data_IF_613934227895
#
_entry.id   IF_613934227895
#
_cell.length_a   1.000
_cell.length_b   1.000
_cell.length_c   1.000
_cell.angle_alpha   90.00
_cell.angle_beta   90.00
_cell.angle_gamma   90.00
#
_symmetry.space_group_name_H-M   'P 1'
#
loop_
_entity.id
_entity.type
_entity.pdbx_description
1 polymer ?
#
# COMPACT_ATOMS: atom_id res chain seq x y z
N UNK A 1 -29.91 -21.09 -3.69
CA UNK A 1 -30.74 -20.65 -2.48
C UNK A 1 -32.32 -20.33 -2.54
N UNK A 2 -32.80 -19.85 -3.57
CA UNK A 2 -34.12 -20.26 -3.45
C UNK A 2 -35.01 -21.61 -3.47
N UNK A 3 -34.02 -22.25 -4.16
CA UNK A 3 -34.79 -23.84 -4.24
C UNK A 3 -34.72 -24.28 -2.43
N UNK A 4 -33.32 -24.11 -1.88
CA UNK A 4 -33.51 -24.97 -0.95
C UNK A 4 -33.94 -23.70 0.52
N UNK A 5 -34.47 -22.64 0.27
CA UNK A 5 -35.20 -21.71 1.30
C UNK A 5 -34.11 -21.56 1.92
N UNK A 6 -33.11 -21.13 2.11
CA UNK A 6 -31.83 -20.94 3.01
C UNK A 6 -32.12 -19.52 3.53
N UNK A 7 -32.02 -19.09 4.53
CA UNK A 7 -31.75 -18.12 5.35
C UNK A 7 -30.32 -17.12 4.65
N UNK A 8 -30.39 -15.77 5.08
CA UNK A 8 -29.48 -14.98 4.99
C UNK A 8 -27.67 -16.00 5.37
N UNK A 9 -27.83 -16.02 6.38
CA UNK A 9 -26.70 -16.76 6.91
C UNK A 9 -26.34 -18.24 6.69
N UNK A 10 -27.37 -19.09 6.17
CA UNK A 10 -27.46 -20.16 5.57
C UNK A 10 -27.09 -20.15 4.15
N UNK A 11 -27.45 -19.41 4.04
CA UNK A 11 -26.70 -19.11 2.73
C UNK A 11 -25.29 -18.38 2.36
N UNK A 12 -24.91 -17.40 3.08
CA UNK A 12 -23.50 -17.27 3.50
C UNK A 12 -22.38 -18.04 3.65
N UNK A 13 -23.16 -19.42 4.69
CA UNK A 13 -22.45 -20.03 4.84
C UNK A 13 -22.49 -21.31 3.97
N UNK A 14 -23.39 -21.60 3.24
CA UNK A 14 -23.47 -22.94 2.09
C UNK A 14 -22.51 -22.40 0.81
N UNK A 15 -22.74 -20.74 0.65
CA UNK A 15 -22.03 -20.38 -0.83
C UNK A 15 -20.24 -20.85 -0.25
N UNK A 16 -19.53 -19.97 1.17
CA UNK A 16 -18.61 -20.56 1.46
C UNK A 16 -17.97 -21.44 1.32
N UNK A 17 -18.90 -22.85 2.00
CA UNK A 17 -18.37 -24.01 1.83
C UNK A 17 -18.46 -24.65 0.61
N UNK A 18 -19.07 -23.92 -0.56
CA UNK A 18 -19.11 -24.52 -1.78
C UNK A 18 -17.72 -23.72 -2.55
N UNK A 19 -17.49 -22.48 -2.18
CA UNK A 19 -16.21 -22.03 -2.44
C UNK A 19 -14.76 -22.86 -2.29
N UNK A 20 -14.79 -23.17 -0.59
CA UNK A 20 -13.91 -23.95 -0.43
C UNK A 20 -14.12 -25.21 -0.53
N UNK A 21 -14.96 -26.01 -1.41
CA UNK A 21 -15.01 -27.32 -2.09
C UNK A 21 -14.25 -27.01 -4.04
N UNK A 22 -14.11 -25.85 -4.11
CA UNK A 22 -13.76 -25.91 -5.68
C UNK A 22 -12.53 -25.14 -5.79
N UNK A 23 -12.60 -24.30 -4.87
CA UNK A 23 -10.67 -24.02 -4.24
C UNK A 23 -10.28 -24.08 -3.08
N UNK A 24 -8.90 -24.57 -3.47
CA UNK A 24 -8.36 -24.76 -1.87
C UNK A 24 -8.30 -23.72 -0.90
N UNK A 25 -8.54 -23.99 0.47
CA UNK A 25 -8.79 -23.33 1.33
C UNK A 25 -7.44 -21.82 1.39
N UNK A 26 -6.78 -22.07 0.87
CA UNK A 26 -5.19 -20.89 0.77
C UNK A 26 -5.75 -20.00 -0.23
N UNK A 27 -5.99 -20.28 -1.43
CA UNK A 27 -6.67 -19.19 -2.03
C UNK A 27 -7.64 -18.71 -1.92
N UNK A 28 -8.76 -19.19 -1.44
CA UNK A 28 -9.80 -18.99 -1.04
C UNK A 28 -9.58 -17.57 -0.13
N UNK A 29 -8.74 -17.99 1.40
CA UNK A 29 -8.25 -16.73 2.29
C UNK A 29 -7.65 -15.54 1.97
N UNK A 30 -6.97 -16.38 0.94
CA UNK A 30 -5.66 -15.13 0.48
C UNK A 30 -6.12 -13.92 -0.46
N UNK A 31 -7.58 -14.62 -1.28
CA UNK A 31 -7.91 -13.55 -2.14
C UNK A 31 -9.08 -12.98 -1.44
N UNK A 32 -9.74 -13.26 -0.32
CA UNK A 32 -10.16 -12.84 0.90
C UNK A 32 -9.70 -11.79 1.41
N UNK A 33 -8.49 -12.16 2.02
CA UNK A 33 -7.61 -11.39 2.56
C UNK A 33 -6.93 -9.74 1.71
N UNK A 34 -6.82 -9.76 0.35
CA UNK A 34 -6.76 -9.08 -0.99
C UNK A 34 -8.05 -7.78 -0.52
N UNK A 35 -9.41 -8.50 -0.81
CA UNK A 35 -10.58 -8.41 -0.97
C UNK A 35 -10.43 -6.61 0.42
N UNK A 36 -9.88 -7.55 1.43
CA UNK A 36 -10.62 -6.78 2.49
C UNK A 36 -9.34 -5.95 2.82
N UNK A 37 -7.99 -6.24 2.38
CA UNK A 37 -7.08 -5.12 2.32
C UNK A 37 -7.21 -4.18 1.06
N UNK A 38 -7.79 -4.32 0.01
CA UNK A 38 -8.41 -3.26 -0.65
C UNK A 38 -9.74 -1.93 -0.30
N UNK A 39 -10.36 -2.75 0.11
CA UNK A 39 -11.61 -2.06 0.48
C UNK A 39 -11.43 -1.20 1.79
N UNK A 40 -10.62 -1.81 2.63
CA UNK A 40 -10.40 -1.08 3.94
C UNK A 40 -9.24 -0.50 4.18
N UNK A 41 -8.44 -0.07 3.26
CA UNK A 41 -7.43 0.36 2.72
C UNK A 41 -7.06 1.91 3.68
N UNK A 42 -8.38 2.75 3.53
CA UNK A 42 -8.31 4.08 4.28
C UNK A 42 -7.94 3.91 5.63
N UNK A 43 -8.68 2.44 6.03
CA UNK A 43 -8.85 2.31 7.74
C UNK A 43 -7.31 1.47 8.40
N UNK A 44 -6.52 1.20 7.15
CA UNK A 44 -5.41 0.35 7.29
C UNK A 44 -4.13 1.73 7.61
N UNK A 45 -4.16 2.75 6.60
CA UNK A 45 -3.32 3.62 6.63
C UNK A 45 -3.92 4.85 7.59
N UNK A 46 -4.68 4.64 8.57
CA UNK A 46 -5.25 5.69 9.33
C UNK A 46 -4.35 5.40 10.94
N UNK A 47 -3.98 6.30 11.38
CA UNK A 47 -3.05 5.84 13.09
C UNK A 47 -4.67 5.95 13.98
N UNK A 48 -5.09 4.44 14.17
CA UNK A 48 -6.60 4.62 14.75
C UNK A 48 -6.09 5.21 17.16
N UNK A 49 -5.05 5.64 17.10
CA UNK A 49 -4.36 5.73 18.59
C UNK A 49 -3.40 6.62 18.75
N UNK A 50 -3.89 7.74 18.75
CA UNK A 50 -2.88 8.64 19.45
C UNK A 50 -2.49 8.11 20.73
N UNK A 51 -1.15 7.05 20.92
CA UNK A 51 -0.48 6.82 22.06
C UNK A 51 -0.07 8.27 22.88
N UNK A 52 -0.33 8.21 24.16
CA UNK A 52 0.04 9.29 24.81
C UNK A 52 1.24 9.01 25.05
N UNK A 53 2.11 9.79 25.25
CA UNK A 53 3.64 10.01 25.05
C UNK A 53 3.81 10.12 26.87
N UNK A 54 2.95 10.45 27.07
CA UNK A 54 2.99 11.61 28.58
C UNK A 54 2.17 10.76 29.78
N UNK A 55 2.82 8.79 29.76
CA UNK A 55 3.01 8.37 30.95
C UNK A 55 3.61 8.78 31.53
N UNK A 56 3.31 8.24 33.09
CA UNK A 56 4.59 8.88 34.11
C UNK A 56 5.57 8.38 33.88
N UNK A 57 6.87 8.62 33.87
CA UNK A 57 8.47 8.00 33.80
C UNK A 57 8.46 6.96 35.10
N UNK A 58 9.07 5.98 34.76
CA UNK A 58 9.30 5.00 35.68
C UNK A 58 10.75 5.15 35.71
N UNK A 59 10.91 6.15 37.59
CA UNK A 59 12.20 6.57 38.22
C UNK A 59 13.25 5.59 38.17
N UNK A 60 12.88 4.49 38.07
CA UNK A 60 14.04 3.59 38.52
C UNK A 60 14.42 3.00 36.77
N UNK A 61 13.80 3.13 35.80
CA UNK A 61 13.99 2.75 34.68
C UNK A 61 14.91 3.92 33.66
N UNK A 62 14.83 5.10 34.19
CA UNK A 62 15.32 6.74 33.76
C UNK A 62 16.86 6.33 34.49
N UNK A 63 16.86 6.34 35.77
CA UNK A 63 18.15 5.91 36.58
C UNK A 63 18.83 5.42 35.92
N UNK A 64 18.43 3.69 35.36
CA UNK A 64 19.40 3.31 34.92
C UNK A 64 19.59 3.64 33.27
N UNK A 65 18.87 4.38 32.68
CA UNK A 65 19.58 4.79 31.33
C UNK A 65 20.75 5.65 31.33
N UNK A 66 20.60 6.40 32.90
CA UNK A 66 21.90 7.66 33.01
C UNK A 66 23.19 6.99 33.56
N UNK A 67 22.51 5.73 34.32
CA UNK A 67 24.19 4.94 34.99
C UNK A 67 24.68 3.90 34.96
N UNK A 68 23.89 2.57 33.64
CA UNK A 68 24.26 1.70 33.11
C UNK A 68 24.54 1.77 31.83
N UNK A 69 25.80 0.57 31.32
CA UNK A 69 25.76 0.61 29.72
C UNK A 69 24.75 -0.28 29.24
N UNK A 70 24.36 -1.23 30.20
CA UNK A 70 23.85 -2.63 29.69
C UNK A 70 22.72 -2.66 31.07
N UNK A 71 21.48 -2.75 30.97
CA UNK A 71 20.38 -3.63 31.44
C UNK A 71 19.22 -4.64 30.81
N UNK A 72 18.85 -5.35 32.08
CA UNK A 72 18.12 -6.61 31.20
C UNK A 72 16.80 -5.66 31.44
N UNK A 73 15.24 -6.07 30.52
CA UNK A 73 14.28 -5.45 30.43
C UNK A 73 13.35 -7.19 30.54
N UNK A 74 12.49 -6.89 31.85
CA UNK A 74 11.69 -7.56 32.42
C UNK A 74 10.07 -8.08 32.16
N UNK A 75 9.71 -7.06 31.94
CA UNK A 75 7.96 -6.51 31.17
C UNK A 75 8.22 -6.05 29.49
N UNK A 76 6.77 -6.57 28.99
CA UNK A 76 6.52 -5.31 27.97
C UNK A 76 6.16 -3.80 28.45
N UNK A 77 5.92 -3.60 29.91
CA UNK A 77 5.85 -2.44 29.64
C UNK A 77 7.29 -1.55 29.92
N UNK A 78 7.76 -2.73 30.44
CA UNK A 78 9.57 -2.07 30.93
C UNK A 78 10.01 -1.39 29.19
N UNK A 79 10.20 -2.13 28.43
CA UNK A 79 10.38 -1.99 26.71
C UNK A 79 9.49 -1.30 26.17
N UNK A 80 8.30 -1.48 26.28
CA UNK A 80 7.29 -0.33 25.86
C UNK A 80 7.38 1.44 25.74
N UNK A 81 7.85 1.43 27.54
CA UNK A 81 8.66 2.99 27.59
C UNK A 81 10.25 3.15 27.58
N UNK A 82 11.14 1.95 27.73
CA UNK A 82 12.83 2.16 26.57
C UNK A 82 12.12 3.21 25.63
N UNK A 83 11.53 2.25 24.59
CA UNK A 83 11.29 2.40 22.92
C UNK A 83 10.72 4.19 22.82
N UNK A 84 10.09 4.64 23.69
CA UNK A 84 9.17 5.35 24.02
C UNK A 84 10.31 6.84 24.31
N UNK A 85 11.49 6.00 25.29
CA UNK A 85 12.40 7.35 25.87
C UNK A 85 13.76 7.19 24.06
N UNK A 86 13.90 6.51 23.58
CA UNK A 86 15.22 6.13 22.52
C UNK A 86 14.46 6.56 21.15
N UNK A 87 13.56 6.52 20.80
CA UNK A 87 12.55 7.02 20.00
C UNK A 87 12.81 8.89 19.90
N UNK A 88 11.91 9.04 21.10
CA UNK A 88 11.62 10.60 21.38
C UNK A 88 13.25 11.27 21.38
N UNK A 89 14.66 10.36 21.91
CA UNK A 89 15.86 11.04 21.93
C UNK A 89 16.02 11.00 20.44
N UNK A 90 15.69 10.04 19.72
CA UNK A 90 16.55 9.98 18.25
C UNK A 90 15.73 11.05 17.42
N UNK A 91 14.60 11.87 17.29
CA UNK A 91 13.76 12.86 16.62
C UNK A 91 14.10 14.07 16.83
N UNK A 92 15.12 14.20 18.12
CA UNK A 92 15.62 15.07 18.02
C UNK A 92 17.33 15.68 17.81
N UNK A 93 17.40 14.40 17.08
CA UNK A 93 19.04 13.78 16.43
C UNK A 93 18.61 14.48 15.02
N UNK A 94 19.26 15.36 14.48
CA UNK A 94 19.72 15.71 12.84
C UNK A 94 20.03 14.62 11.72
N UNK A 95 19.13 13.98 11.11
CA UNK A 95 19.23 12.85 10.59
C UNK A 95 19.52 11.99 11.53
N UNK A 96 18.49 11.54 12.41
CA UNK A 96 18.44 9.90 13.42
C UNK A 96 18.04 9.29 12.40
N UNK A 97 18.64 7.82 12.77
CA UNK A 97 18.34 6.68 11.85
C UNK A 97 17.81 6.12 13.13
N UNK A 98 16.54 5.15 12.94
CA UNK A 98 15.91 4.13 13.93
C UNK A 98 16.09 2.83 12.72
N UNK A 99 16.94 1.89 13.33
CA UNK A 99 16.70 0.42 12.40
C UNK A 99 16.65 -0.57 12.64
N UNK A 100 15.36 -1.39 12.15
CA UNK A 100 14.26 -2.33 13.18
C UNK A 100 14.94 -3.78 12.16
N UNK A 101 15.14 -4.50 12.98
CA UNK A 101 15.27 -6.06 12.76
C UNK A 101 14.43 -6.84 13.23
N UNK A 102 12.95 -6.65 12.98
CA UNK A 102 11.87 -7.82 13.44
C UNK A 102 10.49 -8.07 13.10
N UNK A 103 9.82 -8.69 13.12
CA UNK A 103 8.88 -9.13 12.32
C UNK A 103 7.58 -7.87 12.55
N UNK A 104 6.75 -7.58 11.87
CA UNK A 104 5.84 -6.54 11.81
C UNK A 104 4.49 -6.83 12.57
N UNK A 105 4.62 -7.57 13.40
CA UNK A 105 3.15 -8.44 14.48
C UNK A 105 3.35 -7.58 15.73
N UNK A 106 3.76 -6.57 16.13
CA UNK A 106 3.75 -5.86 17.24
C UNK A 106 3.08 -4.36 16.67
N UNK A 107 1.59 -4.61 17.36
CA UNK A 107 0.98 -3.32 16.57
C UNK A 107 1.10 -2.14 17.66
N UNK A 108 1.64 -2.36 18.81
CA UNK A 108 2.23 -1.37 19.47
C UNK A 108 3.32 -0.41 19.29
N UNK A 109 4.27 -1.18 18.79
CA UNK A 109 5.56 -0.72 18.20
C UNK A 109 4.88 -0.18 17.08
N UNK A 110 4.68 -0.67 16.06
CA UNK A 110 4.48 0.10 14.53
C UNK A 110 3.06 1.85 14.76
N UNK A 111 2.41 1.31 15.79
CA UNK A 111 1.25 2.52 16.13
C UNK A 111 2.14 3.64 17.05
N UNK A 112 3.35 3.28 17.96
CA UNK A 112 3.90 4.03 18.56
C UNK A 112 4.94 5.34 17.45
N UNK A 113 5.62 4.25 16.67
CA UNK A 113 5.96 4.35 15.42
C UNK A 113 5.08 5.63 14.35
N UNK A 114 4.13 5.43 14.29
CA UNK A 114 3.54 6.26 13.20
C UNK A 114 2.69 7.57 14.11
N UNK A 115 2.15 7.40 15.44
CA UNK A 115 2.01 8.71 16.45
C UNK A 115 2.95 9.49 16.42
N UNK A 116 4.17 9.27 15.88
CA UNK A 116 5.24 10.46 16.71
C UNK A 116 5.50 11.26 15.72
N UNK A 117 5.90 12.68 16.12
CA UNK A 117 6.42 13.86 15.12
C UNK A 117 7.46 13.29 14.82
N UNK A 118 8.17 12.74 14.03
CA UNK A 118 9.20 12.42 13.36
C UNK A 118 9.65 13.42 12.74
N UNK A 119 10.86 14.23 12.32
CA UNK A 119 11.44 15.20 11.58
C UNK A 119 11.26 14.67 10.11
N UNK A 120 11.56 15.54 9.17
CA UNK A 120 11.11 14.99 7.54
C UNK A 120 12.95 13.70 7.42
N UNK A 121 14.08 14.47 8.32
CA UNK A 121 15.51 14.07 8.00
C UNK A 121 15.88 12.67 9.02
N UNK A 122 14.63 12.34 9.22
CA UNK A 122 14.87 10.60 10.22
C UNK A 122 14.70 9.63 9.42
N UNK A 123 15.21 8.50 9.16
CA UNK A 123 15.34 8.01 8.76
C UNK A 123 14.83 6.25 9.57
N UNK A 124 13.99 6.25 9.17
CA UNK A 124 13.40 4.49 9.60
C UNK A 124 13.63 3.34 8.80
N UNK A 125 14.87 2.33 8.94
CA UNK A 125 15.18 1.19 7.95
C UNK A 125 14.42 -0.02 8.90
N UNK A 126 13.77 -0.99 8.04
CA UNK A 126 13.13 -2.37 8.74
C UNK A 126 13.75 -3.41 8.11
N UNK A 127 13.90 -4.24 8.71
CA UNK A 127 14.27 -5.49 7.79
C UNK A 127 13.16 -6.92 8.21
N UNK A 128 12.65 -7.54 7.73
CA UNK A 128 11.37 -8.09 8.20
C UNK A 128 11.71 -9.44 7.29
N UNK A 129 10.89 -10.95 7.83
CA UNK A 129 11.02 -11.90 7.11
C UNK A 129 9.90 -12.20 6.29
N UNK A 130 9.59 -12.73 5.05
CA UNK A 130 8.06 -12.77 4.52
C UNK A 130 8.62 -14.15 4.36
N UNK A 131 7.49 -14.51 4.56
CA UNK A 131 6.90 -16.34 4.35
C UNK A 131 6.82 -16.97 3.35
N UNK A 132 7.74 -17.88 2.94
CA UNK A 132 8.04 -18.06 1.49
C UNK A 132 6.63 -18.88 0.42
N UNK A 133 6.00 -19.41 1.38
CA UNK A 133 4.66 -20.13 0.87
C UNK A 133 3.38 -19.39 1.30
N UNK A 134 3.60 -17.86 1.50
CA UNK A 134 2.52 -16.87 2.37
C UNK A 134 1.49 -18.21 3.10
N UNK A 135 1.55 -18.32 4.12
CA UNK A 135 0.96 -19.51 4.73
C UNK A 135 -0.07 -18.22 5.41
N UNK A 136 -0.96 -19.16 5.57
CA UNK A 136 -2.27 -18.43 6.62
C UNK A 136 -1.86 -18.45 8.18
N UNK A 137 -2.53 -17.08 8.40
CA UNK A 137 -2.46 -17.15 10.30
C UNK A 137 -3.81 -18.32 10.73
N UNK A 138 -3.66 -18.05 12.03
CA UNK A 138 -4.55 -18.69 13.01
C UNK A 138 -5.92 -18.27 12.56
N UNK A 139 -6.25 -16.95 12.02
CA UNK A 139 -7.19 -16.57 11.70
C UNK A 139 -7.63 -17.02 10.28
N UNK A 140 -7.12 -17.42 9.33
CA UNK A 140 -7.30 -17.54 7.54
C UNK A 140 -6.92 -16.63 6.87
N UNK A 141 -6.08 -15.84 7.49
CA UNK A 141 -5.74 -14.29 6.67
C UNK A 141 -4.15 -14.90 6.15
N UNK A 142 -3.75 -14.10 5.24
CA UNK A 142 -2.67 -14.17 4.24
C UNK A 142 -1.56 -13.91 5.26
N UNK A 143 -0.62 -14.37 6.12
CA UNK A 143 0.92 -13.62 6.87
C UNK A 143 1.55 -12.38 6.14
N UNK A 144 1.26 -12.41 5.16
CA UNK A 144 2.44 -11.53 4.31
C UNK A 144 1.55 -10.27 3.86
N UNK A 145 0.37 -10.48 3.92
CA UNK A 145 -0.53 -9.02 3.60
C UNK A 145 -0.90 -8.17 5.44
N UNK A 146 -0.94 -9.75 6.54
CA UNK A 146 -1.26 -9.08 7.52
C UNK A 146 0.05 -8.17 8.22
N UNK A 147 1.20 -8.67 7.69
CA UNK A 147 2.40 -8.00 7.73
C UNK A 147 2.24 -6.54 7.50
N UNK A 148 2.05 -6.15 5.84
CA UNK A 148 1.55 -4.88 5.24
C UNK A 148 0.94 -4.28 5.57
N UNK A 149 -0.55 -4.80 6.36
CA UNK A 149 -1.68 -4.03 7.04
C UNK A 149 -0.71 -3.20 8.25
N UNK A 150 0.01 -3.86 9.11
CA UNK A 150 0.82 -3.26 10.05
C UNK A 150 1.45 -2.33 10.11
N UNK A 151 2.57 -2.14 8.79
CA UNK A 151 3.59 -1.21 8.75
C UNK A 151 2.97 -0.10 7.34
N UNK A 152 1.62 -0.11 7.14
CA UNK A 152 1.37 0.81 6.32
C UNK A 152 1.18 2.37 6.84
N UNK A 153 0.30 2.29 7.86
CA UNK A 153 0.59 3.39 8.74
C UNK A 153 1.76 4.24 8.60
N UNK A 154 2.78 3.79 8.74
CA UNK A 154 4.49 4.96 8.18
C UNK A 154 4.37 5.00 7.12
N UNK A 155 3.47 4.48 5.80
CA UNK A 155 4.11 4.56 4.67
C UNK A 155 2.89 6.06 4.09
N UNK A 156 1.85 6.03 5.27
CA UNK A 156 1.08 7.08 5.13
C UNK A 156 1.44 8.34 6.01
N UNK A 157 2.11 8.41 6.50
CA UNK A 157 3.03 9.28 7.43
C UNK A 157 3.87 10.01 6.43
N UNK A 158 4.63 11.16 6.62
CA UNK A 158 5.66 11.36 5.75
C UNK A 158 6.89 11.28 6.32
N UNK A 159 7.37 10.31 6.78
CA UNK A 159 8.43 9.51 7.29
C UNK A 159 9.14 9.28 5.83
N UNK A 160 10.31 9.23 6.26
CA UNK A 160 11.10 8.30 5.44
C UNK A 160 11.34 7.11 5.60
N UNK A 161 10.57 6.07 5.31
CA UNK A 161 10.73 5.08 5.84
C UNK A 161 10.91 3.90 4.61
N UNK A 162 11.79 2.79 5.23
CA UNK A 162 12.27 1.63 3.78
C UNK A 162 11.95 0.82 4.42
N UNK A 163 11.85 -0.17 3.68
CA UNK A 163 11.26 -1.69 4.15
C UNK A 163 12.32 -2.73 3.23
N UNK A 164 12.69 -3.58 3.98
CA UNK A 164 13.76 -4.67 3.30
C UNK A 164 13.05 -6.26 4.01
N UNK A 165 13.23 -7.03 2.73
CA UNK A 165 12.72 -8.32 3.47
C UNK A 165 13.88 -9.67 2.79
N UNK A 166 13.46 -10.43 3.55
CA UNK A 166 14.03 -11.97 2.81
C UNK A 166 13.20 -13.22 3.07
N UNK A 167 13.24 -14.01 2.43
CA UNK A 167 12.22 -15.17 2.42
C UNK A 167 13.05 -16.03 2.94
N UNK A 168 11.98 -16.75 4.41
CA UNK A 168 12.59 -18.03 5.04
C UNK A 168 11.18 -18.29 5.90
N UNK A 169 11.12 -19.56 6.68
CA UNK A 169 10.30 -20.13 7.26
C UNK A 169 10.19 -19.39 8.78
N UNK A 170 8.98 -18.03 8.91
CA UNK A 170 9.30 -16.79 9.56
C UNK A 170 9.19 -17.72 10.91
N UNK A 171 8.20 -18.81 11.48
CA UNK A 171 8.33 -19.38 12.57
C UNK A 171 9.46 -19.95 12.86
N UNK A 172 9.92 -21.01 12.60
CA UNK A 172 11.95 -21.68 12.61
C UNK A 172 12.67 -20.39 12.85
N UNK A 173 12.87 -19.63 12.16
CA UNK A 173 14.17 -18.44 12.07
C UNK A 173 13.19 -17.38 13.60
N UNK A 174 12.42 -17.32 13.78
CA UNK A 174 12.26 -16.15 14.91
C UNK A 174 11.84 -16.65 15.96
N UNK A 175 10.72 -18.07 16.27
CA UNK A 175 10.34 -18.24 17.39
C UNK A 175 10.59 -19.42 18.12
N UNK A 176 11.28 -20.15 17.13
CA UNK A 176 11.61 -21.74 17.93
C UNK A 176 13.74 -21.92 18.70
N UNK A 177 14.33 -21.04 18.23
CA UNK A 177 15.67 -21.36 18.37
C UNK A 177 16.54 -20.21 18.87
N UNK A 178 15.91 -19.15 18.46
CA UNK A 178 16.59 -17.36 19.04
C UNK A 178 16.07 -17.14 20.38
N UNK A 179 16.37 -16.60 21.00
CA UNK A 179 16.19 -16.71 22.51
C UNK A 179 15.88 -15.02 22.36
N UNK A 180 16.61 -14.00 21.70
CA UNK A 180 16.75 -12.20 21.69
C UNK A 180 16.60 -12.17 19.62
N UNK A 181 15.43 -12.96 18.93
CA UNK A 181 15.77 -12.83 17.28
C UNK A 181 15.08 -11.48 17.11
N UNK A 182 14.82 -10.30 18.13
CA UNK A 182 14.61 -9.05 17.42
C UNK A 182 15.87 -8.06 17.66
N UNK A 183 16.23 -7.14 17.10
CA UNK A 183 16.91 -5.92 17.43
C UNK A 183 16.02 -4.61 16.93
N UNK A 184 16.32 -3.55 17.61
CA UNK A 184 16.09 -1.95 17.65
C UNK A 184 17.59 -1.07 17.79
N UNK A 185 17.11 -0.77 16.90
CA UNK A 185 18.73 0.66 17.01
C UNK A 185 18.41 2.15 16.99
N UNK A 186 19.07 2.56 17.72
CA UNK A 186 18.70 4.08 17.29
C UNK A 186 20.35 4.57 16.89
N UNK A 187 20.64 5.99 16.79
CA UNK A 187 21.95 6.41 16.92
C UNK A 187 22.97 5.63 18.13
N UNK A 188 22.50 6.26 19.24
CA UNK A 188 23.20 5.89 20.33
C UNK A 188 22.78 4.67 21.36
N UNK A 189 21.72 3.95 20.85
CA UNK A 189 21.01 2.60 21.95
C UNK A 189 20.75 1.67 20.97
N UNK A 190 20.69 0.34 21.96
CA UNK A 190 20.11 -0.89 20.90
C UNK A 190 19.39 -1.88 21.63
N UNK A 191 18.49 -2.03 21.27
CA UNK A 191 17.35 -3.01 21.95
C UNK A 191 17.28 -4.25 21.57
N UNK A 192 18.05 -5.45 22.38
CA UNK A 192 17.50 -6.82 22.05
C UNK A 192 16.33 -7.09 22.41
N UNK A 193 15.19 -8.03 21.39
CA UNK A 193 13.86 -8.21 22.29
C UNK A 193 13.90 -10.04 21.68
N UNK A 194 13.01 -10.32 22.90
CA UNK A 194 12.17 -12.03 22.71
C UNK A 194 11.25 -11.92 21.57
N UNK A 195 10.63 -12.63 21.15
CA UNK A 195 9.81 -12.59 19.99
C UNK A 195 8.15 -12.29 20.58
N UNK A 196 8.32 -12.59 21.50
CA UNK A 196 7.10 -11.94 22.32
C UNK A 196 6.91 -10.77 22.98
N UNK A 197 8.17 -9.49 23.08
CA UNK A 197 8.28 -8.83 23.41
C UNK A 197 8.28 -8.99 25.20
N UNK A 198 8.50 -9.59 25.39
CA UNK A 198 8.16 -10.07 27.38
C UNK A 198 9.34 -9.85 28.06
N UNK A 199 10.32 -9.89 27.07
CA UNK A 199 11.88 -9.84 27.41
C UNK A 199 13.03 -9.20 26.83
N UNK A 200 13.89 -8.61 27.09
CA UNK A 200 15.07 -7.89 26.27
C UNK A 200 16.10 -7.28 26.87
N UNK A 201 17.13 -7.08 26.46
CA UNK A 201 18.39 -6.28 26.81
C UNK A 201 18.29 -5.19 26.10
N UNK A 202 18.74 -3.81 26.95
CA UNK A 202 19.28 -2.00 26.45
C UNK A 202 20.70 -2.28 26.34
N UNK A 203 21.03 -1.85 25.90
CA UNK A 203 22.57 -1.11 25.56
C UNK A 203 22.94 -0.11 24.83
N UNK A 204 23.76 0.68 25.45
CA UNK A 204 24.31 2.38 25.58
C UNK A 204 25.45 2.63 25.15
N UNK A 205 26.43 1.13 25.27
CA UNK A 205 27.80 0.96 24.94
C UNK A 205 27.86 1.11 23.52
N UNK A 206 28.83 2.45 23.26
CA UNK A 206 28.81 2.80 22.03
C UNK A 206 29.54 1.81 21.00
N UNK A 207 30.40 1.09 21.43
CA UNK A 207 31.44 0.09 20.49
C UNK A 207 30.30 -1.05 20.49
N UNK A 208 29.14 -1.74 21.62
CA UNK A 208 28.49 -2.80 21.07
C UNK A 208 27.36 -2.03 20.43
N UNK A 209 26.68 -0.86 20.23
CA UNK A 209 26.12 -0.44 19.02
C UNK A 209 26.19 -0.11 18.33
N UNK A 210 27.57 -0.32 17.44
CA UNK A 210 28.99 0.49 16.82
C UNK A 210 28.68 -0.93 15.40
N UNK A 211 29.11 -1.43 16.77
CA UNK A 211 28.48 -3.39 16.34
C UNK A 211 27.62 -3.59 15.30
N UNK A 212 26.50 -3.18 16.31
CA UNK A 212 25.36 -4.16 15.77
C UNK A 212 24.86 -3.08 14.80
N UNK A 213 24.98 -2.02 14.64
CA UNK A 213 25.14 -1.24 13.27
C UNK A 213 25.69 -2.22 12.33
N UNK A 214 26.97 -2.44 12.28
CA UNK A 214 27.56 -3.35 10.99
C UNK A 214 27.15 -4.28 10.73
N UNK A 215 26.41 -4.99 12.28
CA UNK A 215 25.70 -6.33 11.60
C UNK A 215 24.38 -6.01 10.89
N UNK A 216 23.39 -5.40 11.35
CA UNK A 216 22.11 -4.82 10.55
C UNK A 216 22.80 -4.69 9.07
N UNK A 217 23.84 -3.76 8.84
CA UNK A 217 23.99 -3.33 6.76
C UNK A 217 24.77 -4.31 6.77
N UNK A 218 25.54 -5.63 7.45
CA UNK A 218 25.55 -6.79 6.28
C UNK A 218 24.40 -7.87 6.06
N UNK A 219 23.32 -7.61 6.81
CA UNK A 219 21.88 -8.36 6.73
C UNK A 219 21.44 -7.82 5.57
N UNK A 220 21.38 -6.36 5.96
CA UNK A 220 20.21 -4.95 4.94
C UNK A 220 20.88 -5.22 3.48
N UNK A 221 22.34 -5.75 3.61
CA UNK A 221 23.05 -5.96 1.92
C UNK A 221 22.33 -7.25 1.51
N UNK A 222 22.12 -8.41 2.01
CA UNK A 222 21.12 -9.50 1.36
C UNK A 222 19.84 -9.47 1.78
N UNK A 223 19.33 -8.47 1.86
CA UNK A 223 17.79 -8.10 1.48
C UNK A 223 17.25 -7.40 0.25
N UNK A 224 16.51 -7.78 -0.17
CA UNK A 224 15.69 -6.79 -1.35
C UNK A 224 14.86 -5.62 -0.63
N UNK A 225 14.71 -4.42 -1.56
CA UNK A 225 13.86 -3.59 -0.82
C UNK A 225 12.13 -4.04 -1.18
N UNK A 226 11.81 -3.77 -0.36
CA UNK A 226 10.13 -4.13 -0.58
C UNK A 226 9.97 -3.19 -1.69
N UNK A 227 9.24 -2.31 -0.90
CA UNK A 227 8.58 -0.90 -1.56
C UNK A 227 9.56 -0.23 -2.29
N UNK A 228 10.05 0.58 -3.16
CA UNK A 228 10.20 2.03 -3.22
C UNK A 228 9.59 2.96 -3.34
N UNK A 229 9.48 3.85 -2.78
CA UNK A 229 8.61 5.25 -2.44
C UNK A 229 8.79 6.02 -3.40
N UNK A 230 7.90 7.09 -3.70
CA UNK A 230 7.88 8.20 -4.75
C UNK A 230 7.03 8.95 -4.76
N UNK A 231 7.03 10.14 -4.45
CA UNK A 231 6.76 11.40 -4.73
C UNK A 231 6.06 11.54 -5.86
N UNK A 232 4.53 12.10 -6.12
CA UNK A 232 4.43 12.68 -8.08
C UNK A 232 4.93 13.77 -8.02
N UNK A 233 6.03 13.83 -8.52
CA UNK A 233 6.43 15.01 -9.35
C UNK A 233 6.45 15.26 -10.81
N UNK A 234 6.54 16.07 -11.25
CA UNK A 234 6.85 16.70 -13.19
C UNK A 234 7.80 15.36 -13.18
N UNK A 235 9.16 15.49 -12.49
CA UNK A 235 10.58 15.08 -12.61
C UNK A 235 10.00 13.20 -12.91
N UNK A 236 9.62 12.56 -11.81
CA UNK A 236 9.08 11.26 -12.02
C UNK A 236 8.03 10.62 -12.79
N UNK A 237 7.37 11.15 -13.06
CA UNK A 237 6.00 10.94 -14.79
C UNK A 237 6.91 9.67 -15.71
N UNK A 238 8.17 9.88 -15.72
CA UNK A 238 8.61 8.88 -16.76
C UNK A 238 8.93 7.61 -15.77
N UNK A 239 9.01 7.37 -14.56
CA UNK A 239 9.16 6.13 -13.91
C UNK A 239 7.89 5.28 -14.00
N UNK A 240 6.45 6.11 -13.98
CA UNK A 240 5.00 5.81 -14.33
C UNK A 240 4.92 4.79 -15.95
N UNK A 241 5.47 5.64 -16.92
CA UNK A 241 5.93 4.78 -18.13
C UNK A 241 6.99 3.75 -17.80
N UNK A 242 7.60 3.34 -16.90
CA UNK A 242 9.09 2.09 -16.68
C UNK A 242 7.62 1.32 -16.35
N UNK A 243 7.11 1.31 -15.44
CA UNK A 243 6.33 0.02 -14.76
C UNK A 243 5.18 -0.22 -15.95
N UNK A 244 4.43 0.41 -16.65
CA UNK A 244 3.09 0.19 -17.36
C UNK A 244 3.98 -0.51 -19.04
N UNK A 245 5.08 -0.30 -19.20
CA UNK A 245 5.30 -0.80 -20.56
C UNK A 245 5.97 -1.93 -20.66
N UNK A 246 6.61 -3.13 -20.02
CA UNK A 246 7.19 -3.83 -20.29
C UNK A 246 6.65 -5.14 -20.66
N UNK A 247 5.24 -5.74 -20.10
CA UNK A 247 4.59 -6.90 -19.94
C UNK A 247 3.12 -7.22 -19.87
N UNK A 248 2.51 -7.60 -21.08
CA UNK A 248 1.21 -8.39 -20.63
C UNK A 248 0.83 -9.78 -20.11
N UNK A 249 -0.20 -9.51 -19.10
CA UNK A 249 -1.41 -8.87 -19.11
C UNK A 249 -1.07 -7.84 -18.42
N UNK A 250 -1.77 -6.50 -17.97
CA UNK A 250 -1.43 -5.63 -17.13
C UNK A 250 -3.09 -5.06 -16.22
N UNK A 251 -3.00 -5.27 -15.13
CA UNK A 251 -4.34 -5.07 -14.40
C UNK A 251 -4.02 -3.94 -13.61
N UNK A 252 -5.04 -3.07 -13.34
CA UNK A 252 -5.35 -1.37 -13.02
C UNK A 252 -6.87 -1.74 -12.26
N UNK A 253 -6.21 -1.62 -11.20
CA UNK A 253 -7.69 -1.04 -10.28
C UNK A 253 -7.57 -0.22 -9.65
N UNK A 254 -9.12 0.98 -10.04
CA UNK A 254 -9.11 1.96 -9.19
C UNK A 254 -10.35 2.51 -9.40
N UNK A 255 -10.81 3.40 -8.77
CA UNK A 255 -11.93 4.01 -8.48
C UNK A 255 -12.60 4.72 -9.47
N UNK A 256 -11.84 5.77 -9.79
CA UNK A 256 -12.05 6.47 -11.05
C UNK A 256 -11.81 5.33 -12.15
N UNK A 257 -12.16 5.66 -13.28
CA UNK A 257 -11.48 4.92 -14.69
C UNK A 257 -10.32 5.62 -15.25
N UNK A 258 -9.23 4.87 -15.51
CA UNK A 258 -7.92 5.30 -16.03
C UNK A 258 -8.47 5.86 -17.73
N UNK A 259 -8.26 7.47 -17.35
CA UNK A 259 -9.06 8.18 -18.25
C UNK A 259 -7.76 8.85 -19.43
N UNK A 260 -6.70 8.45 -18.89
CA UNK A 260 -4.95 9.12 -19.34
C UNK A 260 -5.15 8.93 -20.71
N UNK A 261 -5.95 7.51 -21.61
CA UNK A 261 -5.69 7.19 -22.76
C UNK A 261 -6.66 8.19 -23.44
N UNK A 262 -7.54 8.99 -23.07
CA UNK A 262 -8.31 9.51 -23.80
C UNK A 262 -8.16 10.93 -23.36
N UNK A 263 -7.23 11.22 -22.50
CA UNK A 263 -6.86 13.26 -22.83
C UNK A 263 -6.25 13.28 -24.00
N UNK A 264 -6.55 14.18 -25.08
CA UNK A 264 -6.36 14.68 -25.70
C UNK A 264 -4.93 15.36 -25.61
N UNK A 265 -4.11 15.91 -26.89
CA UNK A 265 -2.92 17.00 -26.14
C UNK A 265 -3.48 18.18 -26.22
N UNK A 266 -4.36 18.42 -26.81
CA UNK A 266 -5.56 19.92 -26.72
C UNK A 266 -5.86 19.70 -24.98
N UNK A 267 -6.59 18.96 -24.35
CA UNK A 267 -7.26 18.89 -23.67
C UNK A 267 -5.91 18.89 -22.51
N UNK A 268 -4.86 18.57 -22.06
CA UNK A 268 -3.45 17.88 -21.43
C UNK A 268 -3.09 19.88 -21.20
N UNK A 269 -2.95 20.47 -22.62
CA UNK A 269 -2.23 21.55 -22.39
C UNK A 269 -3.18 23.00 -22.05
N UNK A 270 -4.05 22.81 -22.12
CA UNK A 270 -5.18 23.42 -21.67
C UNK A 270 -5.93 23.10 -20.24
N UNK A 271 -5.42 22.10 -19.52
CA UNK A 271 -5.69 21.68 -18.38
C UNK A 271 -4.70 21.90 -17.48
N UNK A 272 -2.92 21.76 -18.16
CA UNK A 272 -1.79 22.19 -16.59
C UNK A 272 -1.96 23.71 -16.36
N UNK A 273 -1.64 23.87 -15.36
CA UNK A 273 -1.73 25.11 -15.10
C UNK A 273 -0.36 25.65 -14.96
N UNK A 274 -0.43 26.96 -15.45
CA UNK A 274 0.97 28.05 -15.67
C UNK A 274 1.56 27.80 -14.69
N UNK A 275 1.40 27.63 -13.52
CA UNK A 275 2.42 28.30 -12.35
C UNK A 275 3.57 26.91 -12.37
N UNK A 276 2.74 25.53 -12.77
CA UNK A 276 4.14 24.69 -12.90
C UNK A 276 5.68 24.93 -13.35
N UNK A 277 6.82 25.00 -12.06
CA UNK A 277 7.81 24.89 -12.35
C UNK A 277 8.69 24.38 -13.94
N UNK A 278 9.35 24.86 -15.00
CA UNK A 278 9.18 24.32 -15.80
C UNK A 278 8.73 23.36 -16.82
N UNK A 279 7.15 24.34 -16.79
CA UNK A 279 6.19 23.90 -17.62
C UNK A 279 6.43 23.78 -19.17
N UNK A 280 7.49 24.38 -19.66
CA UNK A 280 7.92 24.58 -21.21
C UNK A 280 8.69 23.25 -21.63
N UNK A 281 9.35 22.58 -20.35
CA UNK A 281 10.24 21.26 -20.41
C UNK A 281 8.97 19.91 -20.51
N UNK A 282 8.18 20.10 -19.40
CA UNK A 282 7.43 18.68 -18.78
C UNK A 282 6.33 18.77 -19.93
N UNK A 283 5.77 19.99 -20.44
CA UNK A 283 4.50 19.80 -21.38
C UNK A 283 4.88 18.96 -22.52
N UNK A 284 6.10 18.72 -23.45
CA UNK A 284 6.24 17.93 -24.28
C UNK A 284 5.90 16.57 -23.79
N UNK A 285 6.81 16.46 -22.91
CA UNK A 285 7.37 14.95 -22.07
C UNK A 285 5.48 14.51 -21.62
N UNK A 286 4.90 14.89 -20.96
CA UNK A 286 3.48 15.03 -20.63
C UNK A 286 2.56 14.74 -22.36
N UNK A 287 2.50 15.50 -23.08
CA UNK A 287 1.97 15.40 -24.19
C UNK A 287 2.40 13.83 -24.79
N UNK A 288 3.57 13.16 -25.11
CA UNK A 288 3.77 12.03 -25.58
C UNK A 288 3.32 11.16 -24.23
N UNK A 289 3.57 11.30 -23.21
CA UNK A 289 2.84 9.71 -22.21
C UNK A 289 1.33 10.21 -22.89
N UNK A 290 0.47 11.30 -22.91
CA UNK A 290 -0.57 10.77 -23.14
C UNK A 290 -1.07 10.35 -24.60
N UNK A 291 0.12 10.73 -25.32
CA UNK A 291 -0.31 9.90 -26.78
C UNK A 291 0.21 8.44 -27.05
N UNK A 292 1.13 7.99 -26.13
CA UNK A 292 1.23 6.69 -26.29
C UNK A 292 0.55 5.94 -25.72
N UNK A 293 -0.08 6.24 -24.60
CA UNK A 293 -1.20 5.85 -23.53
C UNK A 293 -2.44 5.02 -24.35
N UNK A 294 -2.57 5.64 -25.14
CA UNK A 294 -4.31 4.95 -25.94
C UNK A 294 -3.66 3.74 -26.71
N UNK A 295 -2.47 3.77 -27.73
CA UNK A 295 -1.66 2.75 -27.85
C UNK A 295 -1.43 1.32 -26.86
N UNK A 296 -0.97 1.84 -25.54
CA UNK A 296 -1.09 0.49 -24.58
C UNK A 296 -2.20 -0.10 -24.32
N UNK A 297 -3.54 0.28 -24.21
CA UNK A 297 -4.59 -0.56 -24.34
C UNK A 297 -4.66 -1.95 -25.17
N UNK A 298 -4.36 -2.01 -26.13
CA UNK A 298 -4.59 -3.23 -26.65
C UNK A 298 -2.90 -3.70 -26.94
N UNK A 299 -2.08 -2.95 -27.09
CA UNK A 299 -0.60 -3.31 -27.65
C UNK A 299 -0.09 -4.36 -26.17
N UNK A 300 -0.77 -3.89 -24.70
CA UNK A 300 -0.21 -4.52 -23.65
C UNK A 300 -1.51 -5.38 -22.77
N UNK A 301 -2.40 -5.50 -23.83
CA UNK A 301 -3.32 -6.56 -23.32
C UNK A 301 -3.89 -6.09 -21.51
N UNK A 302 -4.41 -4.55 -21.65
CA UNK A 302 -4.52 -4.40 -20.57
C UNK A 302 -5.96 -4.13 -20.14
N UNK A 303 -6.25 -4.16 -18.84
CA UNK A 303 -7.49 -4.80 -18.29
C UNK A 303 -7.86 -3.47 -16.91
N UNK A 304 -8.73 -2.80 -17.30
CA UNK A 304 -9.12 -1.51 -16.41
C UNK A 304 -10.34 -1.79 -15.38
N UNK A 305 -10.22 -1.80 -14.01
CA UNK A 305 -11.40 -2.18 -13.56
C UNK A 305 -11.62 -0.86 -12.51
N UNK A 306 -13.02 -0.49 -12.95
CA UNK A 306 -13.42 0.70 -11.94
C UNK A 306 -15.00 0.61 -11.46
N UNK A 307 -15.15 1.55 -10.55
CA UNK A 307 -16.96 1.80 -9.73
C UNK A 307 -17.48 2.57 -10.40
N UNK A 308 -18.51 2.78 -9.95
CA UNK A 308 -19.56 3.70 -10.49
C UNK A 308 -19.60 4.72 -9.36
N UNK A 309 -18.93 5.02 -8.60
CA UNK A 309 -19.15 6.09 -8.06
C UNK A 309 -17.43 6.72 -8.19
N UNK A 310 -16.02 6.02 -8.38
CA UNK A 310 -15.55 6.97 -9.05
C UNK A 310 -15.65 7.69 -10.48
N UNK A 311 -16.60 6.90 -11.41
CA UNK A 311 -17.21 8.21 -12.22
C UNK A 311 -18.12 8.96 -12.22
N UNK A 312 -18.61 8.86 -11.36
CA UNK A 312 -19.87 9.97 -10.83
C UNK A 312 -18.87 10.81 -9.83
N UNK A 313 -17.80 10.64 -8.95
CA UNK A 313 -16.87 11.71 -8.47
C UNK A 313 -16.15 12.37 -10.09
N UNK A 314 -15.82 12.29 -10.73
CA UNK A 314 -14.91 12.73 -11.83
C UNK A 314 -16.00 13.37 -12.56
N UNK A 315 -16.95 12.72 -12.86
CA UNK A 315 -18.32 13.54 -13.28
C UNK A 315 -18.88 15.39 -12.57
N UNK A 316 -19.00 14.65 -10.92
CA UNK A 316 -18.99 15.53 -10.71
C UNK A 316 -17.52 17.05 -10.17
N UNK A 317 -17.01 16.31 -9.80
CA UNK A 317 -15.32 17.56 -9.63
C UNK A 317 -14.55 17.61 -11.19
N UNK A 318 -14.53 16.75 -12.07
CA UNK A 318 -13.69 16.83 -12.89
C UNK A 318 -11.88 16.69 -12.67
N UNK A 319 -11.86 16.20 -11.18
CA UNK A 319 -10.71 15.80 -10.99
C UNK A 319 -10.26 14.54 -11.65
N UNK A 320 -9.10 14.21 -11.54
CA UNK A 320 -8.72 12.66 -11.37
C UNK A 320 -7.33 12.33 -10.24
N UNK A 321 -7.69 11.50 -9.59
CA UNK A 321 -6.85 11.25 -7.98
C UNK A 321 -5.54 11.03 -8.62
N UNK A 322 -5.41 10.41 -10.09
CA UNK A 322 -4.20 10.99 -10.76
C UNK A 322 -3.22 11.63 -11.25
N UNK A 323 -3.95 12.60 -10.76
CA UNK A 323 -3.34 13.74 -11.63
C UNK A 323 -3.51 14.85 -10.24
N UNK A 324 -2.55 15.62 -9.79
CA UNK A 324 -2.30 16.26 -8.14
C UNK A 324 -2.69 17.61 -8.85
N UNK A 325 -3.99 18.06 -8.11
CA UNK A 325 -4.43 19.06 -8.25
C UNK A 325 -3.49 20.56 -8.67
N UNK A 326 -2.15 20.29 -7.90
CA UNK A 326 -1.41 21.46 -8.12
C UNK A 326 -1.22 21.41 -9.83
N UNK A 327 -0.92 20.48 -10.43
CA UNK A 327 -0.83 20.19 -11.94
C UNK A 327 -1.68 20.59 -12.98
N UNK A 328 -2.77 20.35 -12.24
CA UNK A 328 -4.53 20.64 -13.57
C UNK A 328 -4.91 21.30 -12.53
N UNK A 329 -5.69 21.93 -13.35
CA UNK A 329 -7.39 22.27 -13.03
C UNK A 329 -8.25 20.97 -13.29
N UNK A 330 -9.56 21.48 -12.50
CA UNK A 330 -10.56 19.99 -12.89
C UNK A 330 -10.82 20.20 -14.70
N UNK A 331 -11.29 19.28 -14.95
CA UNK A 331 -11.49 18.75 -16.75
C UNK A 331 -13.06 20.02 -16.74
N UNK A 332 -13.05 20.50 -17.46
CA UNK A 332 -14.45 21.38 -18.04
C UNK A 332 -15.37 20.40 -18.05
N UNK A 333 -16.80 20.46 -18.31
CA UNK A 333 -17.78 19.60 -18.63
C UNK A 333 -17.83 19.13 -20.15
N UNK A 334 -17.46 19.65 -21.20
CA UNK A 334 -17.17 19.07 -22.36
C UNK A 334 -15.80 18.42 -22.28
N UNK A 335 -14.52 18.73 -21.94
CA UNK A 335 -13.46 18.07 -21.82
C UNK A 335 -13.68 16.60 -21.09
N UNK A 336 -14.88 16.59 -20.11
CA UNK A 336 -15.32 14.93 -19.43
C UNK A 336 -15.96 14.09 -20.41
N UNK A 337 -17.49 15.02 -20.96
CA UNK A 337 -17.94 14.42 -22.05
C UNK A 337 -17.26 13.74 -23.40
N UNK A 338 -16.18 14.46 -23.66
CA UNK A 338 -15.88 13.72 -24.90
C UNK A 338 -14.82 12.31 -24.61
N UNK A 339 -13.87 12.67 -23.24
CA UNK A 339 -13.26 11.23 -22.12
C UNK A 339 -14.39 10.25 -22.00
N UNK A 340 -15.44 10.46 -21.46
CA UNK A 340 -16.40 9.52 -21.48
C UNK A 340 -17.08 9.01 -22.80
N UNK A 341 -17.05 9.54 -23.87
CA UNK A 341 -17.42 9.07 -24.92
C UNK A 341 -16.01 8.18 -25.63
N UNK A 342 -15.03 8.65 -25.92
CA UNK A 342 -13.40 7.99 -25.74
C UNK A 342 -13.97 6.49 -25.05
N UNK A 343 -14.43 6.39 -24.21
CA UNK A 343 -14.23 5.25 -23.45
C UNK A 343 -14.78 4.55 -23.55
N UNK A 344 -16.08 4.68 -24.60
CA UNK A 344 -17.22 3.63 -24.31
C UNK A 344 -16.59 2.65 -25.19
N UNK A 345 -16.33 2.39 -26.46
CA UNK A 345 -15.97 1.44 -27.66
C UNK A 345 -14.97 0.14 -26.53
N UNK A 346 -14.23 0.83 -25.85
CA UNK A 346 -13.27 0.22 -25.15
C UNK A 346 -14.14 -0.83 -23.65
N UNK A 347 -15.38 -0.33 -23.18
CA UNK A 347 -15.98 -0.63 -22.16
C UNK A 347 -16.69 -2.20 -23.33
N UNK A 348 -17.39 -2.08 -24.15
CA UNK A 348 -17.69 -3.09 -25.36
C UNK A 348 -16.78 -4.07 -25.52
N UNK A 349 -15.35 -3.47 -25.91
CA UNK A 349 -13.99 -5.08 -25.97
C UNK A 349 -13.56 -5.45 -24.83
N UNK A 350 -14.31 -4.74 -23.83
CA UNK A 350 -13.65 -5.85 -22.60
C UNK A 350 -12.56 -5.68 -22.14
N UNK A 351 -12.29 -4.24 -22.09
CA UNK A 351 -10.59 -4.07 -21.84
C UNK A 351 -11.00 -2.87 -20.32
N UNK A 352 -12.30 -2.31 -20.01
CA UNK A 352 -12.54 -1.76 -19.23
C UNK A 352 -13.85 -2.12 -18.19
N UNK A 353 -13.74 -2.41 -17.08
CA UNK A 353 -14.78 -3.06 -16.13
C UNK A 353 -15.55 -2.81 -15.30
N UNK A 354 -16.69 -2.69 -15.35
CA UNK A 354 -17.45 -1.95 -14.15
C UNK A 354 -17.23 -3.02 -12.77
N UNK A 355 -17.06 -2.59 -11.96
CA UNK A 355 -16.72 -3.54 -10.57
C UNK A 355 -17.85 -3.14 -9.58
N UNK A 356 -18.73 -4.59 -9.41
CA UNK A 356 -19.36 -5.12 -8.41
C UNK A 356 -19.45 -4.65 -7.08
N UNK A 357 -20.62 -4.78 -6.26
CA UNK A 357 -20.71 -5.23 -4.68
C UNK A 357 -19.14 -6.34 -4.29
N UNK A 358 -18.35 -6.70 -3.83
CA UNK A 358 -18.41 -5.55 -2.52
C UNK A 358 -17.04 -4.46 -3.28
N UNK A 359 -16.42 -4.59 -4.21
CA UNK A 359 -15.54 -3.68 -5.36
C UNK A 359 -16.26 -2.08 -5.21
N UNK A 360 -17.61 -2.03 -5.64
CA UNK A 360 -18.00 -0.75 -6.18
C UNK A 360 -17.67 0.22 -4.73
N UNK A 361 -16.81 -0.44 -3.37
CA UNK A 361 -16.75 0.44 -2.15
C UNK A 361 -15.08 0.66 -2.01
N UNK A 362 -14.44 0.74 -3.36
CA UNK A 362 -12.88 1.11 -3.58
C UNK A 362 -12.84 2.31 -3.08
N UNK A 363 -11.78 2.84 -2.11
CA UNK A 363 -11.17 4.21 -1.78
C UNK A 363 -11.06 4.60 -2.56
N UNK A 364 -11.71 5.86 -2.96
CA UNK A 364 -11.13 6.87 -4.40
C UNK A 364 -10.02 7.17 -4.47
N UNK A 365 -9.23 7.40 -3.68
CA UNK A 365 -7.42 7.65 -3.75
C UNK A 365 -6.60 6.62 -3.83
N UNK A 366 -7.15 5.06 -3.67
CA UNK A 366 -6.37 3.85 -3.81
C UNK A 366 -6.13 3.42 -5.50
N UNK A 367 -4.73 3.31 -6.38
CA UNK A 367 -4.92 3.30 -7.35
C UNK A 367 -3.93 1.67 -7.08
N UNK A 368 -4.06 0.41 -7.51
CA UNK A 368 -3.22 -0.59 -7.82
C UNK A 368 -3.15 -1.06 -9.57
N UNK A 369 -2.04 -1.22 -9.82
CA UNK A 369 -1.59 -1.19 -11.25
C UNK A 369 -0.37 -2.57 -10.68
N UNK A 370 -0.83 -3.41 -11.94
CA UNK A 370 -0.04 -4.53 -11.66
C UNK A 370 0.39 -5.76 -12.90
N UNK A 371 1.62 -6.40 -13.05
CA UNK A 371 1.61 -6.91 -14.00
C UNK A 371 2.81 -8.11 -13.52
N UNK A 372 3.03 -8.99 -14.47
CA UNK A 372 4.25 -10.38 -13.50
C UNK A 372 5.56 -9.84 -12.93
N UNK A 373 5.96 -8.96 -13.91
CA UNK A 373 7.40 -8.21 -13.33
C UNK A 373 7.06 -6.98 -12.15
N UNK A 374 6.39 -6.28 -12.32
CA UNK A 374 6.08 -4.72 -11.28
C UNK A 374 4.92 -4.31 -11.03
N UNK A 375 4.56 -3.32 -10.23
CA UNK A 375 3.13 -2.99 -9.98
C UNK A 375 3.63 -1.66 -8.75
N UNK A 376 2.61 -0.80 -8.81
CA UNK A 376 2.41 -0.05 -7.91
C UNK A 376 0.99 0.19 -7.11
N UNK A 377 1.52 0.25 -5.59
CA UNK A 377 0.00 0.80 -5.20
C UNK A 377 0.41 2.94 -4.83
N UNK A 378 -0.69 3.34 -5.45
CA UNK A 378 -0.88 4.62 -4.91
C UNK A 378 -1.78 5.12 -4.58
N UNK A 379 -1.84 6.08 -2.97
CA UNK A 379 -2.65 6.61 -2.00
C UNK A 379 -2.18 7.72 -1.87
N UNK A 380 -3.16 8.87 -0.99
CA UNK A 380 -2.88 10.15 -0.92
C UNK A 380 -2.74 9.69 1.03
N UNK A 381 -1.36 10.41 1.43
CA UNK A 381 -1.11 10.20 2.60
C UNK A 381 -1.53 11.13 3.36
N UNK A 382 -1.28 11.48 4.85
CA UNK A 382 -2.04 12.06 5.66
C UNK A 382 -1.90 13.46 5.48
N UNK A 383 -1.20 14.33 4.68
CA UNK A 383 -0.77 15.79 4.55
C UNK A 383 -1.63 16.03 2.95
N UNK A 384 -2.29 14.80 2.60
CA UNK A 384 -2.87 15.23 0.92
C UNK A 384 -1.85 15.16 -0.21
N UNK A 385 -1.10 14.42 0.31
CA UNK A 385 -0.41 14.04 -0.58
C UNK A 385 -0.15 12.89 -1.51
N UNK A 386 -0.08 12.85 -2.89
CA UNK A 386 -0.12 11.28 -3.61
C UNK A 386 1.55 10.44 -3.04
N UNK A 387 0.97 9.57 -2.92
CA UNK A 387 2.49 8.67 -2.58
C UNK A 387 2.12 7.01 -3.72
N UNK A 388 3.34 7.07 -4.08
CA UNK A 388 3.19 6.17 -5.07
C UNK A 388 4.03 4.63 -4.94
N UNK A 389 3.79 3.86 -4.40
CA UNK A 389 4.76 2.45 -3.72
C UNK A 389 5.28 1.40 -4.96
N UNK A 390 6.53 1.53 -5.15
CA UNK A 390 6.59 0.69 -6.94
C UNK A 390 6.97 -1.10 -5.73
N UNK A 391 5.95 -1.67 -6.26
CA UNK A 391 6.15 -2.99 -6.19
C UNK A 391 6.75 -3.51 -6.84
N UNK A 392 7.99 -4.34 -6.75
CA UNK A 392 9.11 -5.45 -7.40
C UNK A 392 8.90 -6.81 -6.58
N UNK A 393 7.93 -7.10 -5.66
CA UNK A 393 8.42 -8.18 -4.73
C UNK A 393 7.21 -9.04 -5.42
N UNK A 394 7.77 -10.31 -5.86
CA UNK A 394 7.15 -11.02 -6.99
C UNK A 394 5.69 -11.95 -6.31
N UNK A 395 5.84 -11.74 -4.80
CA UNK A 395 4.58 -12.85 -4.33
C UNK A 395 3.71 -11.53 -3.72
N UNK A 396 4.06 -10.85 -3.76
CA UNK A 396 2.99 -9.70 -3.67
C UNK A 396 2.20 -9.45 -5.36
N UNK A 397 3.33 -9.01 -6.33
CA UNK A 397 2.25 -9.30 -7.48
C UNK A 397 1.12 -10.27 -8.11
N UNK A 398 2.40 -11.32 -7.66
CA UNK A 398 1.44 -12.89 -7.93
C UNK A 398 0.10 -13.23 -6.70
N UNK A 399 0.14 -12.13 -5.53
CA UNK A 399 -1.48 -12.22 -4.91
C UNK A 399 -2.16 -11.42 -5.48
N UNK A 400 -2.05 -10.04 -5.99
CA UNK A 400 -2.77 -9.29 -6.70
C UNK A 400 -3.75 -9.62 -8.10
N UNK A 401 -2.53 -10.06 -8.76
CA UNK A 401 -2.78 -10.88 -9.81
C UNK A 401 -3.63 -11.62 -9.79
N UNK A 402 -3.02 -12.62 -9.18
CA UNK A 402 -4.44 -14.29 -8.86
C UNK A 402 -5.84 -13.86 -7.89
N UNK A 403 -6.00 -12.30 -7.51
CA UNK A 403 -7.23 -11.91 -6.76
C UNK A 403 -7.85 -11.08 -8.09
N UNK A 404 -7.13 -10.79 -8.88
CA UNK A 404 -7.90 -9.58 -10.25
C UNK A 404 -8.53 -10.47 -10.89
N UNK A 405 -7.70 -11.94 -11.75
CA UNK A 405 -8.22 -12.55 -12.87
C UNK A 405 -8.88 -13.43 -12.10
N UNK A 406 -9.26 -13.56 -10.79
CA UNK A 406 -10.59 -14.52 -10.41
C UNK A 406 -11.72 -13.64 -9.86
N UNK A 407 -11.68 -12.62 -10.17
CA UNK A 407 -12.60 -11.30 -10.09
C UNK A 407 -14.20 -11.96 -10.75
N UNK A 408 -14.42 -12.21 -11.86
CA UNK A 408 -15.39 -13.27 -13.03
C UNK A 408 -14.84 -14.84 -12.81
N UNK A 409 -15.11 -15.43 -11.98
CA UNK A 409 -15.24 -16.83 -11.79
C UNK A 409 -16.71 -17.51 -11.81
N UNK A 410 -17.36 -18.63 -12.12
CA UNK A 410 -18.13 -19.26 -12.17
C UNK A 410 -19.16 -18.78 -10.65
N UNK A 411 -19.02 -18.73 -9.81
CA UNK A 411 -19.34 -17.84 -8.16
C UNK A 411 -19.10 -16.64 -7.99
N UNK A 412 -18.27 -15.85 -8.47
CA UNK A 412 -17.82 -14.51 -7.88
C UNK A 412 -18.07 -13.70 -9.45
N UNK A 413 -19.72 -12.91 -9.28
CA UNK A 413 -19.27 -12.09 -10.05
C UNK A 413 -19.47 -10.61 -9.61
N UNK A 414 -17.76 -10.31 -9.40
CA UNK A 414 -17.74 -8.70 -9.37
C UNK A 414 -17.32 -7.96 -10.44
N UNK A 415 -17.91 -8.63 -11.38
CA UNK A 415 -17.74 -7.39 -12.94
C UNK A 415 -18.89 -7.75 -13.16
N UNK A 416 -19.32 -6.40 -13.79
CA UNK A 416 -20.30 -6.37 -14.87
C UNK A 416 -20.01 -6.74 -15.98
N UNK A 417 -20.80 -7.28 -17.18
CA UNK A 417 -20.98 -7.62 -18.30
C UNK A 417 -20.43 -6.51 -19.19
N UNK A 418 -19.73 -6.42 -20.41
CA UNK A 418 -19.17 -5.25 -21.36
C UNK A 418 -20.42 -4.55 -21.84
N UNK A 419 -21.64 -4.90 -22.09
CA UNK A 419 -22.88 -4.27 -22.07
C UNK A 419 -23.24 -3.58 -20.98
N UNK A 420 -23.31 -4.11 -19.54
CA UNK A 420 -23.54 -3.70 -18.26
C UNK A 420 -22.85 -2.27 -18.29
N UNK A 421 -21.62 -2.48 -18.59
CA UNK A 421 -20.18 -1.27 -18.22
C UNK A 421 -20.89 -0.50 -19.39
N UNK A 422 -21.01 -0.94 -20.57
CA UNK A 422 -21.05 0.33 -21.81
C UNK A 422 -22.61 1.03 -21.35
N UNK A 423 -23.70 0.31 -20.72
CA UNK A 423 -24.82 1.13 -20.50
C UNK A 423 -24.73 2.25 -20.01
N UNK A 424 -24.16 1.53 -18.75
CA UNK A 424 -24.19 2.26 -17.07
C UNK A 424 -23.13 3.55 -17.89
N UNK A 425 -22.26 4.22 -18.52
CA UNK A 425 -21.33 4.88 -19.02
C UNK A 425 -22.25 5.76 -20.43
N UNK A 426 -22.93 5.18 -21.25
CA UNK A 426 -23.56 5.74 -21.77
C UNK A 426 -25.06 6.61 -20.90
N UNK A 427 -25.54 6.44 -19.59
CA UNK A 427 -26.38 7.04 -18.91
C UNK A 427 -25.57 8.19 -17.81
N UNK A 428 -24.03 8.05 -18.32
CA UNK A 428 -23.43 8.61 -17.58
C UNK A 428 -23.25 10.07 -18.38
N UNK A 429 -23.63 9.88 -19.94
CA UNK A 429 -23.07 10.89 -20.85
C UNK A 429 -24.20 11.62 -21.47
N UNK A 430 -25.55 11.01 -20.80
CA UNK A 430 -26.66 11.71 -20.86
C UNK A 430 -26.62 12.60 -19.76
N UNK A 431 -26.01 12.41 -18.58
CA UNK A 431 -26.40 13.23 -17.73
C UNK A 431 -25.72 14.42 -17.82
N UNK A 432 -24.62 14.39 -18.36
CA UNK A 432 -23.37 15.55 -18.90
C UNK A 432 -24.49 16.06 -19.92
N UNK A 433 -25.11 16.02 -20.85
CA UNK A 433 -25.76 16.59 -21.99
C UNK A 433 -26.88 17.55 -21.59
N UNK A 434 -27.27 16.67 -20.69
CA UNK A 434 -28.27 18.12 -20.19
C UNK A 434 -27.82 19.29 -19.27
#
# INVERSE_FOLDING_TARGET
>A
AKFFQLTPSEYQKFSKTYQLSLTSPNYYYRRKSVEEFLIHFPDICSVKSRISVNEPLNDVLEKNLENTSCFPLHTEFEINHILRIIFAKESSIKNGLIQLLLQPNNKFLFSLLASMNFPDSLEIRHIFCLNKTDSLTTDNKSCNLEYLKTIFPLYSQSLYYQTYCFYDNVHSHFYNMNIFPYLILTTDYAVSLSSDFQSGIFFKDINLVSQFHKLYNSIQEKCFLLFQVSHMTPKNLSFLNSITVQTAPNYILQPESCFTPFISEKIIENALRSQIPNREQILPMIKCFFKEAIHTIKDQDMHIYFTENGIEHFIYTGCLCEIPYEFARPFLPEERLLMLKALLPYCLSGHYHLLKKPLDQLPINLHLCVNTQSGYLSFENSNGQTMYLLINEPGFLSIFIDYIENLNNEYNSYIATPEETANFIKKEIEKLEL
#
